data_IF_946495854288
#
_entry.id   IF_946495854288
#
_cell.length_a   1.000
_cell.length_b   1.000
_cell.length_c   1.000
_cell.angle_alpha   90.00
_cell.angle_beta   90.00
_cell.angle_gamma   90.00
#
_symmetry.space_group_name_H-M   'P 1'
#
loop_
_entity.id
_entity.type
_entity.pdbx_description
1 polymer ?
#
# COMPACT_ATOMS: atom_id res chain seq x y z
N UNK A 1 1.35 -22.07 -4.94
CA UNK A 1 1.25 -21.20 -3.85
C UNK A 1 0.45 -22.28 -2.94
N UNK A 2 0.87 -21.94 -1.58
CA UNK A 2 0.61 -23.30 -0.49
C UNK A 2 1.48 -22.44 1.27
N UNK A 3 2.36 -21.66 0.82
CA UNK A 3 2.79 -20.88 1.84
C UNK A 3 2.24 -19.34 2.63
N UNK A 4 1.54 -18.74 1.63
CA UNK A 4 1.48 -17.39 2.20
C UNK A 4 -0.44 -17.70 1.98
N UNK A 5 -0.53 -17.11 2.84
CA UNK A 5 -2.21 -16.88 3.34
C UNK A 5 -2.51 -15.11 2.78
N UNK A 6 -2.95 -15.26 1.66
CA UNK A 6 -3.27 -13.53 1.32
C UNK A 6 -4.55 -13.53 2.05
N UNK A 7 -4.35 -11.79 2.66
CA UNK A 7 -5.30 -11.40 3.44
C UNK A 7 -6.22 -10.38 2.51
N UNK A 8 -5.71 -9.98 1.60
CA UNK A 8 -6.20 -8.76 1.25
C UNK A 8 -5.63 -8.91 0.09
N UNK A 9 -6.21 -7.43 -1.40
CA UNK A 9 -5.89 -8.04 -2.24
C UNK A 9 -6.21 -6.23 -2.62
N UNK A 10 -5.17 -4.88 -2.48
CA UNK A 10 -5.91 -3.31 -2.75
C UNK A 10 -5.24 -3.30 -3.70
N UNK A 11 -6.09 -2.24 -3.95
CA UNK A 11 -6.02 -1.47 -5.80
C UNK A 11 -5.91 0.16 -5.17
N UNK A 12 -4.33 0.97 -5.42
CA UNK A 12 -4.40 2.15 -5.10
C UNK A 12 -4.81 2.73 -6.57
N UNK A 13 -4.30 3.78 -6.70
CA UNK A 13 -4.58 4.98 -8.18
C UNK A 13 -2.78 4.71 -8.60
N UNK A 14 -2.44 4.91 -9.59
CA UNK A 14 -1.34 5.51 -10.03
C UNK A 14 -1.12 6.90 -9.93
N UNK A 15 0.06 7.10 -8.91
CA UNK A 15 0.28 8.44 -8.24
C UNK A 15 1.81 8.80 -9.51
N UNK A 16 1.56 8.57 -10.48
CA UNK A 16 2.87 8.61 -11.52
C UNK A 16 2.71 10.26 -12.09
N UNK A 17 3.79 10.90 -11.37
CA UNK A 17 3.85 12.49 -12.04
C UNK A 17 2.87 13.45 -11.77
N UNK A 18 2.35 12.64 -10.36
CA UNK A 18 0.56 13.54 -9.89
C UNK A 18 1.08 14.82 -9.64
N UNK A 19 2.04 15.79 -9.26
CA UNK A 19 2.35 16.72 -9.56
C UNK A 19 2.37 17.49 -10.47
N UNK A 20 2.33 17.12 -11.57
CA UNK A 20 1.45 17.91 -12.71
C UNK A 20 -0.23 17.26 -13.05
N UNK A 21 -0.64 16.77 -12.24
CA UNK A 21 -1.82 16.25 -11.88
C UNK A 21 -1.99 14.16 -12.73
N UNK A 22 -2.85 13.94 -11.74
CA UNK A 22 -3.05 12.87 -12.07
C UNK A 22 -2.88 12.04 -13.48
N UNK A 23 -2.25 11.01 -13.82
CA UNK A 23 -2.15 10.84 -15.30
C UNK A 23 -3.39 9.72 -15.40
N UNK A 24 -3.78 8.75 -14.71
CA UNK A 24 -4.56 7.86 -14.67
C UNK A 24 -5.82 8.07 -13.14
N UNK A 25 -6.90 7.74 -13.93
CA UNK A 25 -8.21 7.55 -12.94
C UNK A 25 -7.96 6.35 -12.04
N UNK A 26 -8.71 6.69 -11.00
CA UNK A 26 -8.42 5.99 -10.07
C UNK A 26 -9.49 4.51 -10.41
N UNK A 27 -10.60 4.77 -10.96
CA UNK A 27 -11.39 3.72 -12.08
C UNK A 27 -10.38 2.87 -12.92
N UNK A 28 -9.37 3.43 -13.83
CA UNK A 28 -8.79 2.56 -14.79
C UNK A 28 -7.46 1.87 -13.91
N UNK A 29 -7.23 2.07 -13.08
CA UNK A 29 -6.76 1.19 -11.56
C UNK A 29 -7.41 0.12 -11.62
N UNK A 30 -8.48 0.52 -11.43
CA UNK A 30 -9.54 -0.31 -10.96
C UNK A 30 -10.06 -1.38 -11.78
N UNK A 31 -10.14 -1.04 -13.20
CA UNK A 31 -10.29 -2.06 -14.42
C UNK A 31 -9.54 -2.78 -14.67
N UNK A 32 -7.69 -2.30 -14.57
CA UNK A 32 -6.69 -3.20 -15.05
C UNK A 32 -6.45 -4.35 -13.97
N UNK A 33 -7.10 -4.08 -12.75
CA UNK A 33 -6.97 -4.82 -11.62
C UNK A 33 -8.00 -6.15 -11.62
N UNK A 34 -9.27 -5.68 -11.98
CA UNK A 34 -10.22 -6.34 -12.70
C UNK A 34 -10.09 -7.57 -13.96
N UNK A 35 -9.34 -6.79 -14.41
CA UNK A 35 -9.14 -7.61 -15.93
C UNK A 35 -7.34 -8.86 -15.39
N UNK A 36 -6.59 -8.43 -14.66
CA UNK A 36 -5.45 -9.29 -13.95
C UNK A 36 -6.09 -10.37 -12.73
N UNK A 37 -7.25 -9.95 -12.01
CA UNK A 37 -7.71 -10.92 -11.34
C UNK A 37 -8.67 -12.14 -11.84
N UNK A 38 -8.98 -11.36 -12.79
CA UNK A 38 -10.03 -12.67 -13.39
C UNK A 38 -9.05 -13.45 -14.53
N UNK A 39 -7.92 -13.09 -14.96
CA UNK A 39 -6.96 -13.84 -15.68
C UNK A 39 -6.17 -14.65 -14.55
N UNK A 40 -6.27 -14.40 -13.49
CA UNK A 40 -5.73 -14.95 -12.21
C UNK A 40 -6.59 -16.43 -12.10
N UNK A 41 -7.63 -16.19 -11.61
CA UNK A 41 -8.79 -17.07 -11.55
C UNK A 41 -8.93 -17.99 -12.89
N UNK A 42 -9.46 -17.46 -14.12
CA UNK A 42 -9.19 -18.57 -15.07
C UNK A 42 -8.09 -19.42 -15.38
N UNK A 43 -6.68 -18.73 -14.86
CA UNK A 43 -5.75 -19.51 -14.98
C UNK A 43 -5.47 -20.41 -13.71
N UNK A 44 -6.29 -20.90 -13.28
CA UNK A 44 -6.99 -21.82 -11.67
C UNK A 44 -5.92 -21.47 -10.26
N UNK A 45 -5.32 -20.02 -10.62
CA UNK A 45 -5.08 -19.46 -9.31
C UNK A 45 -6.41 -19.72 -8.08
N UNK A 46 -6.38 -20.00 -6.89
CA UNK A 46 -7.18 -20.08 -5.91
C UNK A 46 -6.92 -19.61 -4.67
N UNK A 47 -7.63 -19.12 -3.73
CA UNK A 47 -7.10 -18.17 -2.53
C UNK A 47 -7.26 -16.77 -3.10
N UNK A 48 -7.62 -16.10 -4.12
CA UNK A 48 -7.24 -14.85 -4.22
C UNK A 48 -8.13 -14.22 -3.70
N UNK A 49 -8.33 -13.33 -2.61
CA UNK A 49 -9.16 -12.50 -2.33
C UNK A 49 -9.82 -11.49 -3.38
N UNK A 50 -10.69 -10.91 -3.48
CA UNK A 50 -11.27 -9.65 -3.95
C UNK A 50 -11.08 -8.63 -4.03
N UNK A 51 -11.15 -7.56 -5.06
CA UNK A 51 -10.18 -6.24 -4.69
C UNK A 51 -10.68 -5.81 -3.66
N UNK A 52 -10.05 -4.84 -3.34
CA UNK A 52 -10.50 -3.77 -2.09
C UNK A 52 -10.21 -2.64 -2.31
N UNK A 53 -10.88 -1.38 -2.48
CA UNK A 53 -10.21 -0.14 -3.01
C UNK A 53 -9.65 0.55 -2.09
N UNK A 54 -8.09 1.23 -2.10
CA UNK A 54 -6.99 1.84 -1.55
C UNK A 54 -6.89 3.28 -1.79
N UNK A 55 -6.03 3.50 -1.77
CA UNK A 55 -5.91 5.67 -1.98
C UNK A 55 -5.69 5.83 -3.62
N UNK A 56 -6.69 6.93 -3.11
CA UNK A 56 -6.33 7.37 -4.63
C UNK A 56 -6.10 9.12 -4.80
N UNK A 57 -5.35 9.43 -4.28
CA UNK A 57 -4.33 10.13 -3.73
C UNK A 57 -2.96 10.61 -3.14
N UNK A 58 -2.16 11.07 -3.35
CA UNK A 58 -1.15 11.40 -2.33
C UNK A 58 -1.37 12.20 -0.97
N UNK A 59 -0.75 11.50 -0.28
CA UNK A 59 -0.81 12.25 0.96
C UNK A 59 -0.08 13.65 1.34
N UNK A 60 -0.60 14.49 1.46
CA UNK A 60 0.15 16.01 1.89
C UNK A 60 0.94 16.32 2.94
N UNK A 61 1.95 16.24 3.04
CA UNK A 61 3.24 16.84 4.08
C UNK A 61 3.10 17.87 4.76
N UNK A 62 2.15 17.86 6.43
CA UNK A 62 2.52 19.10 6.97
C UNK A 62 3.71 20.09 7.39
N UNK A 63 3.03 21.11 7.19
CA UNK A 63 4.36 22.39 7.32
C UNK A 63 5.31 22.23 8.28
N UNK A 64 4.54 21.18 9.58
CA UNK A 64 5.76 20.96 10.36
C UNK A 64 6.78 19.74 10.49
N UNK A 65 6.24 19.12 9.06
CA UNK A 65 7.26 17.89 8.84
C UNK A 65 6.79 16.85 9.67
N UNK A 66 5.80 17.09 11.18
CA UNK A 66 5.33 15.78 11.84
C UNK A 66 4.45 14.85 11.15
N UNK A 67 4.86 13.43 11.32
CA UNK A 67 4.00 12.39 10.94
C UNK A 67 2.46 12.59 11.59
N UNK A 68 2.81 12.88 12.59
CA UNK A 68 1.39 12.81 13.72
C UNK A 68 0.57 14.10 13.29
N UNK A 69 1.03 14.90 12.34
CA UNK A 69 0.34 16.14 12.03
C UNK A 69 -0.38 16.10 10.87
N UNK A 70 -0.16 14.77 10.00
CA UNK A 70 -0.36 14.63 8.44
C UNK A 70 -2.29 13.90 8.83
N UNK A 71 -2.79 14.90 7.91
CA UNK A 71 -4.32 14.60 7.80
C UNK A 71 -4.62 12.90 6.63
N UNK A 72 -4.94 12.19 7.58
CA UNK A 72 -5.21 10.82 7.24
C UNK A 72 -6.77 11.07 5.79
N UNK A 73 -6.46 10.09 5.25
CA UNK A 73 -8.00 9.55 4.46
C UNK A 73 -8.28 8.54 4.24
N UNK A 74 -8.80 7.68 5.18
CA UNK A 74 -8.87 6.11 5.39
C UNK A 74 -9.92 5.81 4.20
N UNK A 75 -9.49 4.45 3.52
CA UNK A 75 -9.95 3.85 2.57
C UNK A 75 -10.57 2.30 2.98
N UNK A 76 -11.18 1.67 1.83
CA UNK A 76 -11.61 -0.04 2.45
C UNK A 76 -10.51 -0.87 2.38
N UNK A 77 -9.32 -0.51 1.92
CA UNK A 77 -8.21 -0.96 2.02
C UNK A 77 -7.22 -0.82 2.93
N UNK A 78 -7.02 0.90 3.90
CA UNK A 78 -6.32 1.37 4.67
C UNK A 78 -7.22 0.35 6.54
N UNK A 79 -8.35 0.30 6.44
CA UNK A 79 -9.48 -0.56 7.30
C UNK A 79 -8.84 -2.06 7.02
N UNK A 80 -9.04 -2.50 6.06
CA UNK A 80 -8.33 -4.07 5.86
C UNK A 80 -7.02 -4.05 6.38
N UNK A 81 -6.14 -3.13 6.18
CA UNK A 81 -5.13 -3.27 7.09
C UNK A 81 -5.04 -3.01 8.61
N UNK A 82 -5.91 -2.57 8.48
CA UNK A 82 -6.11 -2.25 10.25
C UNK A 82 -6.26 -3.62 10.94
N UNK A 83 -7.64 -4.28 10.33
CA UNK A 83 -8.01 -5.23 10.51
C UNK A 83 -7.25 -6.77 10.66
N UNK A 84 -6.36 -6.59 9.78
CA UNK A 84 -5.40 -8.05 9.36
C UNK A 84 -4.39 -7.61 10.45
N UNK A 85 -3.99 -6.23 10.50
CA UNK A 85 -2.75 -6.17 11.34
C UNK A 85 -3.31 -6.64 12.70
N UNK A 86 -4.34 -5.98 13.22
CA UNK A 86 -5.08 -6.27 14.33
C UNK A 86 -4.72 -7.70 14.65
N UNK A 87 -4.63 -8.51 13.78
CA UNK A 87 -4.78 -10.21 14.13
C UNK A 87 -3.37 -10.88 14.32
N UNK A 88 -2.77 -10.28 13.62
CA UNK A 88 -1.37 -10.19 13.82
C UNK A 88 -0.46 -10.03 14.90
N UNK A 89 0.96 -10.66 15.16
CA UNK A 89 1.67 -10.09 15.94
C UNK A 89 3.23 -9.90 15.63
N UNK A 90 4.20 -9.00 16.59
CA UNK A 90 5.55 -8.91 16.62
C UNK A 90 6.16 -10.34 15.84
N UNK A 91 6.14 -11.11 16.13
CA UNK A 91 6.35 -12.67 15.76
C UNK A 91 5.83 -13.05 14.70
N UNK A 92 4.66 -12.75 14.35
CA UNK A 92 4.33 -13.04 13.27
C UNK A 92 3.31 -11.85 12.19
N UNK A 93 3.92 -11.63 11.75
CA UNK A 93 3.28 -10.26 11.22
C UNK A 93 2.91 -9.94 10.05
N UNK A 94 1.85 -9.00 9.85
CA UNK A 94 0.90 -9.22 8.27
C UNK A 94 2.79 -8.50 7.37
N UNK A 95 2.87 -9.57 6.81
CA UNK A 95 3.67 -8.86 5.57
C UNK A 95 2.52 -8.30 4.41
N UNK A 96 2.65 -6.94 4.07
CA UNK A 96 2.63 -6.13 3.08
C UNK A 96 3.15 -6.01 2.17
N UNK A 97 3.14 -6.19 0.58
CA UNK A 97 3.80 -6.19 -0.30
C UNK A 97 2.99 -5.18 -1.46
N UNK A 98 3.33 -3.99 -1.10
CA UNK A 98 3.41 -3.03 -2.17
C UNK A 98 4.25 -2.69 -3.85
N UNK A 99 3.30 -3.00 -4.45
CA UNK A 99 3.45 -3.22 -5.95
C UNK A 99 3.10 -1.19 -6.40
N UNK A 100 3.19 -0.61 -5.21
CA UNK A 100 2.64 0.67 -5.89
C UNK A 100 2.60 1.73 -4.90
N UNK A 101 1.97 3.33 -5.37
CA UNK A 101 2.07 3.83 -3.86
C UNK A 101 1.69 3.35 -2.57
N UNK A 102 2.23 3.76 -1.49
CA UNK A 102 2.53 2.91 -0.21
C UNK A 102 1.21 4.21 0.52
N UNK A 103 0.83 4.87 0.20
CA UNK A 103 -0.64 5.70 0.48
C UNK A 103 -1.19 5.05 1.44
N UNK A 104 -2.48 3.86 0.64
CA UNK A 104 -2.81 3.30 2.18
C UNK A 104 -2.46 2.31 2.91
N UNK A 105 -1.29 2.04 2.94
CA UNK A 105 -0.44 1.83 4.52
C UNK A 105 -0.33 2.54 5.39
N UNK A 106 0.32 4.00 4.56
CA UNK A 106 0.51 5.25 5.45
C UNK A 106 -0.83 5.49 5.86
N UNK A 107 -2.08 5.34 5.60
CA UNK A 107 -3.85 5.81 5.92
C UNK A 107 -3.58 5.46 7.22
N UNK A 108 -3.55 3.63 7.22
CA UNK A 108 -3.82 2.56 8.08
C UNK A 108 -2.98 3.08 9.13
N UNK A 109 -1.55 3.37 9.31
CA UNK A 109 -0.41 3.85 10.16
C UNK A 109 -1.40 5.19 10.69
N UNK A 110 -1.68 5.87 10.27
CA UNK A 110 -2.10 7.55 10.80
C UNK A 110 -3.15 7.05 11.63
N UNK A 111 -4.45 6.76 11.19
CA UNK A 111 -5.61 6.04 11.87
C UNK A 111 -5.79 4.97 12.91
N UNK A 112 -4.91 3.91 12.65
CA UNK A 112 -3.93 2.93 13.52
C UNK A 112 -2.58 2.51 14.07
N UNK A 113 -1.52 4.35 14.86
CA UNK A 113 -0.32 3.78 14.80
C UNK A 113 -0.14 2.47 15.73
N UNK A 114 -1.06 2.03 16.64
CA UNK A 114 -0.43 0.47 17.36
C UNK A 114 -0.33 -0.32 16.67
N UNK A 115 -0.56 -0.76 15.25
CA UNK A 115 -0.25 -1.81 14.48
C UNK A 115 0.73 -1.64 13.93
N UNK A 116 1.56 -0.89 13.84
CA UNK A 116 3.10 -0.65 13.51
C UNK A 116 4.11 -2.19 13.84
N UNK A 117 3.99 -2.56 14.86
CA UNK A 117 4.78 -3.38 14.89
C UNK A 117 4.64 -4.61 14.55
N UNK A 118 3.26 -4.97 14.16
CA UNK A 118 2.66 -6.27 13.51
C UNK A 118 2.29 -6.03 12.05
N UNK A 119 3.70 -5.11 11.92
CA UNK A 119 3.41 -5.05 10.35
C UNK A 119 4.84 -5.25 9.48
N UNK A 120 4.91 -5.54 8.32
CA UNK A 120 6.31 -5.68 7.73
C UNK A 120 5.86 -5.49 6.25
N UNK A 121 6.78 -4.11 5.99
CA UNK A 121 6.36 -3.65 4.78
C UNK A 121 7.37 -4.22 4.00
N UNK A 122 7.07 -4.68 2.61
CA UNK A 122 7.93 -4.94 1.30
C UNK A 122 7.31 -4.27 0.24
N UNK A 123 8.39 -3.05 -0.12
CA UNK A 123 8.24 -1.97 -1.31
C UNK A 123 9.20 -2.53 -2.37
N UNK A 124 8.76 -2.83 -3.44
CA UNK A 124 8.88 -2.90 -5.25
C UNK A 124 9.25 -1.50 -5.53
N UNK A 125 10.07 -0.48 -5.21
CA UNK A 125 10.66 0.27 -6.05
C UNK A 125 11.51 -0.19 -6.80
N UNK A 126 10.36 0.50 -8.24
CA UNK A 126 11.23 0.32 -9.71
C UNK A 126 12.29 1.54 -9.98
N UNK A 127 13.00 1.54 -11.36
CA UNK A 127 13.48 2.36 -11.60
C UNK A 127 12.69 3.81 -11.75
N UNK A 128 13.61 5.30 -10.87
CA UNK A 128 13.03 6.33 -11.25
C UNK A 128 11.84 6.60 -9.87
N UNK A 129 12.08 5.65 -8.95
CA UNK A 129 10.89 5.58 -7.38
C UNK A 129 9.20 5.72 -7.88
N UNK A 130 8.93 4.87 -9.35
CA UNK A 130 7.49 4.65 -9.58
C UNK A 130 6.48 4.55 -8.82
N UNK A 131 6.45 3.33 -7.53
CA UNK A 131 6.06 2.66 -6.57
C UNK A 131 6.22 3.83 -5.25
N UNK A 132 6.73 4.90 -5.01
CA UNK A 132 7.11 5.64 -3.99
C UNK A 132 6.73 6.94 -4.17
N UNK A 133 6.35 7.50 -5.35
CA UNK A 133 5.42 8.76 -5.84
C UNK A 133 4.58 9.73 -5.19
N UNK A 134 4.15 8.95 -4.18
CA UNK A 134 3.56 9.09 -2.39
C UNK A 134 4.92 9.15 -1.92
N UNK A 135 6.00 10.27 -2.05
CA UNK A 135 7.09 10.44 -1.29
C UNK A 135 6.80 10.29 0.49
N UNK A 136 5.76 11.08 0.95
CA UNK A 136 5.30 11.34 2.14
C UNK A 136 4.83 10.32 2.73
N UNK A 137 4.24 9.56 2.22
CA UNK A 137 3.69 8.21 2.44
C UNK A 137 4.60 7.20 2.50
N UNK A 138 5.45 6.91 1.19
CA UNK A 138 6.82 6.10 1.94
C UNK A 138 7.88 6.82 3.03
N UNK A 139 7.85 7.92 3.26
CA UNK A 139 8.93 8.31 4.55
C UNK A 139 8.20 7.71 5.51
N UNK A 140 6.43 8.23 6.02
CA UNK A 140 5.49 7.16 7.15
C UNK A 140 6.02 6.14 7.71
N UNK A 141 5.89 5.36 6.23
CA UNK A 141 5.92 3.86 6.38
C UNK A 141 7.36 3.42 6.88
N UNK A 142 8.27 3.94 6.15
CA UNK A 142 9.55 3.67 6.27
C UNK A 142 10.03 4.10 7.58
N UNK A 143 9.65 5.26 8.46
CA UNK A 143 9.83 5.47 9.79
C UNK A 143 9.15 4.84 10.68
N UNK A 144 7.57 4.22 10.54
CA UNK A 144 6.78 3.49 11.59
C UNK A 144 7.08 2.21 11.43
N UNK A 145 7.35 1.54 10.31
CA UNK A 145 7.43 0.04 10.44
C UNK A 145 8.51 -0.45 9.96
N UNK A 146 8.74 -1.88 10.39
CA UNK A 146 9.87 -2.86 9.53
C UNK A 146 9.99 -2.61 7.95
N UNK A 147 10.43 -1.63 7.50
CA UNK A 147 10.50 -1.60 6.02
C UNK A 147 11.88 -2.72 5.08
N UNK A 148 11.48 -3.06 4.06
CA UNK A 148 12.14 -3.61 3.01
C UNK A 148 12.20 -2.81 1.69
N UNK A 149 12.72 -2.29 0.79
CA UNK A 149 12.71 -2.04 -0.42
C UNK A 149 13.59 -2.61 -1.36
N UNK A 150 13.11 -2.56 -1.77
CA UNK A 150 13.70 -3.93 -3.51
C UNK A 150 13.54 -3.60 -5.01
N UNK A 151 14.66 -3.32 -5.35
CA UNK A 151 14.87 -2.95 -6.98
C UNK A 151 15.17 -1.52 -7.16
N UNK A 152 14.73 -0.57 -5.80
CA UNK A 152 15.15 0.58 -6.14
C UNK A 152 16.26 1.65 -7.26
N UNK A 153 17.37 0.70 -7.65
CA UNK A 153 18.17 0.72 -8.62
C UNK A 153 19.54 1.42 -8.37
N UNK A 154 19.62 2.24 -7.07
CA UNK A 154 20.51 2.52 -6.64
C UNK A 154 20.81 2.02 -5.45
N UNK A 155 22.03 1.68 -4.99
CA UNK A 155 22.96 1.58 -3.83
C UNK A 155 24.08 2.63 -3.91
#
# INVERSE_FOLDING_TARGET
>A
MGHANLRGNIVSRDMWDWQKGYHYSFEQSWQDAEKALKLARDSGLKNIPDLTRGSDRVLVRPDSGRIEDTMPHPTDGSRLIVAEAKKAAPEMPLLIIAGGPQTTVANALLTNPEIAPNLVVFNLTVDGGYNSKDGWAAYIVAKKTRSVDWAGGEF
#
